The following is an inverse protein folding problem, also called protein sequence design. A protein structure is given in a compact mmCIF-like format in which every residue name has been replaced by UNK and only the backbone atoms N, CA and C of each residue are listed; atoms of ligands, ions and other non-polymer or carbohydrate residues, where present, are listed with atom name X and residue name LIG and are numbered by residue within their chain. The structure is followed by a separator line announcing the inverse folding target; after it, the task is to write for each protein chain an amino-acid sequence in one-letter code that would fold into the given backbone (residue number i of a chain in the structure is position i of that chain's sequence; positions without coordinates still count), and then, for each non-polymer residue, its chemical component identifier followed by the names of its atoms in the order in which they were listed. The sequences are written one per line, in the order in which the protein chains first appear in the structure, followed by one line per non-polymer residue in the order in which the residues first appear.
data_IF_459412767447
#
_entry.id   IF_459412767447
#
_cell.length_a   1.000
_cell.length_b   1.000
_cell.length_c   1.000
_cell.angle_alpha   90.00
_cell.angle_beta   90.00
_cell.angle_gamma   90.00
#
_symmetry.space_group_name_H-M   'P 1'
#
loop_
_entity.id
_entity.type
_entity.pdbx_description
1 polymer ?
#
# COMPACT_ATOMS: atom_id res chain seq x y z
N UNK A 1 -53.91 9.11 12.96
CA UNK A 1 -52.96 9.01 11.45
C UNK A 1 -51.38 9.66 11.85
N UNK A 2 -50.58 8.89 12.00
CA UNK A 2 -48.90 9.27 12.32
C UNK A 2 -48.22 8.09 12.55
N UNK A 3 -47.96 7.21 11.33
CA UNK A 3 -47.35 5.78 11.29
C UNK A 3 -46.83 4.91 10.19
N UNK A 4 -47.36 6.02 9.08
CA UNK A 4 -46.31 5.41 8.04
C UNK A 4 -44.96 6.28 7.58
N UNK A 5 -44.98 7.84 8.12
CA UNK A 5 -43.76 7.91 7.44
C UNK A 5 -42.44 7.84 8.74
N UNK A 6 -42.94 7.38 9.69
CA UNK A 6 -42.00 7.17 10.74
C UNK A 6 -41.25 5.72 10.47
N UNK A 7 -41.95 4.76 9.97
CA UNK A 7 -41.62 3.87 9.62
C UNK A 7 -40.81 3.37 8.70
N UNK A 8 -41.35 4.74 7.52
CA UNK A 8 -40.33 4.72 6.32
C UNK A 8 -39.03 5.21 6.82
N UNK A 9 -38.61 6.43 7.47
CA UNK A 9 -37.99 6.83 7.72
C UNK A 9 -36.56 6.04 8.47
N UNK A 10 -37.23 4.98 9.54
CA UNK A 10 -36.50 3.77 10.21
C UNK A 10 -36.37 2.85 9.05
N UNK A 11 -37.18 2.78 8.37
CA UNK A 11 -36.42 1.36 7.45
C UNK A 11 -35.16 1.88 6.00
N UNK A 12 -35.24 3.45 5.94
CA UNK A 12 -34.25 4.53 5.08
C UNK A 12 -33.23 4.23 5.72
N UNK A 13 -32.84 4.66 7.21
CA UNK A 13 -31.94 4.50 8.39
C UNK A 13 -31.17 3.07 8.25
N UNK A 14 -32.02 1.78 8.62
CA UNK A 14 -31.88 0.45 9.15
C UNK A 14 -31.05 0.27 7.30
N UNK A 15 -31.41 0.67 6.14
CA UNK A 15 -30.92 0.01 4.68
C UNK A 15 -29.76 0.53 4.98
N UNK A 16 -29.34 1.86 4.77
CA UNK A 16 -28.48 3.09 4.96
C UNK A 16 -26.99 2.76 5.44
N UNK A 17 -27.39 1.92 7.09
CA UNK A 17 -26.16 1.09 8.25
C UNK A 17 -26.43 -0.19 7.38
N UNK A 18 -27.21 -1.12 6.72
CA UNK A 18 -26.79 -2.19 6.43
C UNK A 18 -25.89 -2.14 5.18
N UNK A 19 -26.07 -0.99 4.09
CA UNK A 19 -25.50 -0.68 2.97
C UNK A 19 -24.07 -0.20 3.26
N UNK A 20 -23.48 0.02 4.65
CA UNK A 20 -22.00 0.33 5.15
C UNK A 20 -21.55 -0.57 5.41
N UNK A 21 -21.91 -1.60 6.08
CA UNK A 21 -21.39 -3.04 6.72
C UNK A 21 -21.25 -3.84 5.59
N UNK A 22 -21.60 -3.75 4.32
CA UNK A 22 -21.76 -4.87 2.80
C UNK A 22 -20.58 -4.50 2.00
N UNK A 23 -19.83 -3.35 2.06
CA UNK A 23 -18.93 -2.72 1.36
C UNK A 23 -17.47 -4.07 1.46
N UNK A 24 -16.83 -4.77 0.72
CA UNK A 24 -16.76 -5.61 1.11
C UNK A 24 -14.53 -4.98 1.22
N UNK A 25 -13.80 -5.27 2.20
CA UNK A 25 -12.42 -4.79 2.29
C UNK A 25 -11.62 -4.52 0.97
N UNK A 26 -11.92 -5.27 -0.43
CA UNK A 26 -11.57 -5.17 -1.44
C UNK A 26 -12.44 -4.11 -2.23
N UNK A 27 -12.78 -2.85 -2.09
CA UNK A 27 -12.87 -1.86 -3.17
C UNK A 27 -12.37 -0.79 -2.44
N UNK A 28 -11.77 -0.56 -1.41
CA UNK A 28 -10.89 0.46 -1.30
C UNK A 28 -9.04 -0.08 -1.65
N UNK A 29 -8.78 0.06 -2.78
CA UNK A 29 -7.65 0.03 -3.26
C UNK A 29 -7.58 1.46 -3.84
N UNK A 30 -5.91 2.46 -3.81
CA UNK A 30 -6.29 3.39 -4.20
C UNK A 30 -5.96 3.47 -5.38
N UNK A 31 -6.90 4.78 -5.84
CA UNK A 31 -6.86 5.20 -6.96
C UNK A 31 -5.67 5.32 -7.66
N UNK A 32 -5.59 4.96 -8.97
CA UNK A 32 -4.74 5.42 -10.02
C UNK A 32 -3.56 6.42 -9.85
N UNK A 33 -4.53 7.34 -9.82
CA UNK A 33 -3.62 8.31 -9.28
C UNK A 33 -3.05 8.42 -7.88
N UNK A 34 -3.47 8.19 -7.16
CA UNK A 34 -3.06 7.88 -5.63
C UNK A 34 -1.88 7.32 -5.80
N UNK A 35 -1.79 6.52 -6.51
CA UNK A 35 -0.64 5.57 -6.46
C UNK A 35 0.29 5.98 -7.50
N UNK A 36 0.21 7.26 -8.55
CA UNK A 36 1.28 7.75 -9.13
C UNK A 36 1.80 8.58 -8.25
N UNK A 37 1.16 9.45 -7.30
CA UNK A 37 1.89 10.23 -6.24
C UNK A 37 3.14 9.59 -5.41
N UNK A 38 1.89 8.47 -4.62
CA UNK A 38 3.18 7.80 -4.41
C UNK A 38 4.29 7.05 -5.09
N UNK A 39 4.24 6.63 -6.08
CA UNK A 39 5.33 6.21 -7.24
C UNK A 39 5.89 7.47 -7.19
N UNK A 40 6.07 8.77 -7.49
CA UNK A 40 6.65 9.99 -7.67
C UNK A 40 7.69 10.60 -6.21
N UNK A 41 6.89 9.75 -5.25
CA UNK A 41 7.57 10.22 -3.84
C UNK A 41 8.39 9.33 -3.43
N UNK A 42 8.01 8.32 -3.49
CA UNK A 42 9.17 6.72 -3.58
C UNK A 42 10.20 7.48 -4.46
N UNK A 43 10.14 7.18 -6.11
CA UNK A 43 10.99 7.32 -6.56
C UNK A 43 12.57 8.83 -6.28
N UNK A 44 11.58 9.95 -6.31
CA UNK A 44 12.28 11.20 -5.74
C UNK A 44 13.21 10.86 -4.66
N UNK A 45 12.82 9.93 -4.21
CA UNK A 45 12.96 10.52 -2.22
C UNK A 45 14.42 8.83 -2.28
N UNK A 46 13.46 7.90 -2.73
CA UNK A 46 15.15 6.85 -2.52
C UNK A 46 15.46 6.23 -4.16
N UNK A 47 15.86 7.38 -4.60
CA UNK A 47 16.73 7.22 -5.87
C UNK A 47 17.95 6.98 -5.40
N UNK A 48 18.41 6.93 -4.64
CA UNK A 48 19.87 7.29 -3.96
C UNK A 48 20.03 5.29 -3.68
N UNK A 49 18.95 4.91 -3.22
CA UNK A 49 19.15 3.47 -3.18
C UNK A 49 19.86 2.46 -4.48
N UNK A 50 19.02 2.83 -5.09
CA UNK A 50 19.49 2.05 -6.89
C UNK A 50 21.10 2.42 -7.00
N UNK A 51 21.43 3.41 -6.24
CA UNK A 51 23.28 3.70 -6.90
C UNK A 51 24.17 3.15 -6.05
N UNK A 52 22.84 2.25 -4.72
CA UNK A 52 23.74 1.52 -3.92
C UNK A 52 24.25 2.10 -2.56
N UNK A 53 23.62 3.43 -2.32
CA UNK A 53 23.35 3.88 -0.62
C UNK A 53 22.12 3.56 -0.04
N UNK A 54 22.61 3.85 1.66
CA UNK A 54 20.93 3.38 2.23
C UNK A 54 20.37 4.61 2.38
N UNK A 55 18.83 3.90 2.52
CA UNK A 55 17.63 5.02 2.57
C UNK A 55 18.01 6.04 3.28
N UNK A 56 18.03 7.79 3.25
CA UNK A 56 17.48 8.04 4.05
C UNK A 56 16.12 8.83 4.97
N UNK A 57 16.41 9.52 5.33
CA UNK A 57 15.15 9.31 6.66
C UNK A 57 13.65 9.74 5.69
N UNK A 58 14.01 10.37 4.64
CA UNK A 58 12.82 11.49 4.02
C UNK A 58 12.62 9.80 2.92
N UNK A 59 13.55 9.00 2.55
CA UNK A 59 13.09 8.05 1.56
C UNK A 59 12.29 6.69 2.71
N UNK A 60 12.82 6.63 4.16
CA UNK A 60 12.73 5.84 5.00
C UNK A 60 10.73 6.27 5.32
N UNK A 61 10.86 7.49 5.76
CA UNK A 61 9.09 7.95 5.94
C UNK A 61 8.22 7.56 4.84
N UNK A 62 8.28 7.41 3.32
CA UNK A 62 7.79 6.99 2.11
C UNK A 62 7.70 5.74 1.88
N UNK A 63 8.66 4.93 2.36
CA UNK A 63 8.31 3.28 2.34
C UNK A 63 7.88 3.06 3.45
N UNK A 64 7.75 3.60 4.56
CA UNK A 64 6.41 3.47 5.65
C UNK A 64 5.16 3.87 5.02
N UNK A 65 4.85 4.83 4.83
CA UNK A 65 3.67 5.08 4.53
C UNK A 65 3.11 4.41 2.97
N UNK A 66 4.21 3.95 2.48
CA UNK A 66 3.49 3.67 0.71
C UNK A 66 2.74 2.03 1.00
N UNK A 67 2.03 2.46 -0.03
CA UNK A 67 0.84 1.04 -0.14
C UNK A 67 1.38 -0.10 -0.95
N UNK A 68 0.77 -1.36 -0.35
CA UNK A 68 1.75 -2.61 -1.39
C UNK A 68 0.99 -2.72 -2.39
N UNK A 69 -0.41 -2.32 -2.55
CA UNK A 69 -1.17 -2.17 -3.85
C UNK A 69 -0.29 -1.30 -5.04
N UNK A 70 0.11 -0.25 -4.63
CA UNK A 70 0.97 1.18 -5.24
C UNK A 70 2.06 0.74 -6.29
N UNK A 71 2.51 -0.35 -4.64
CA UNK A 71 4.68 -0.20 -4.69
C UNK A 71 4.79 -1.49 -5.45
N UNK A 72 3.77 -2.32 -5.39
CA UNK A 72 4.23 -4.06 -5.60
C UNK A 72 4.53 -3.95 -7.25
N UNK A 73 3.90 -3.65 -7.80
CA UNK A 73 3.65 -3.66 -9.27
C UNK A 73 4.93 -2.83 -10.12
N UNK A 74 5.64 -2.04 -8.78
CA UNK A 74 6.62 -0.94 -9.24
C UNK A 74 7.99 -2.01 -9.23
N UNK A 75 8.19 -3.30 -8.57
CA UNK A 75 9.40 -4.55 -8.11
C UNK A 75 9.08 -4.96 -8.96
N UNK A 76 10.38 -4.74 -10.44
CA UNK A 76 10.64 -5.78 -11.09
C UNK A 76 11.56 -6.31 -10.95
N UNK A 77 12.41 -7.53 -11.44
CA UNK A 77 13.25 -7.93 -11.55
C UNK A 77 14.87 -6.97 -11.50
N UNK A 78 14.45 -5.99 -12.99
CA UNK A 78 15.70 -4.96 -13.15
C UNK A 78 15.51 -4.36 -11.58
N UNK A 79 14.86 -3.84 -11.15
CA UNK A 79 14.97 -2.80 -10.11
C UNK A 79 15.70 -3.70 -8.89
N UNK A 80 15.07 -4.85 -8.32
CA UNK A 80 15.50 -5.72 -7.30
C UNK A 80 17.23 -5.97 -7.66
N UNK A 81 17.23 -6.26 -9.16
CA UNK A 81 18.85 -6.28 -9.26
C UNK A 81 19.91 -4.95 -9.24
N UNK A 82 19.31 -3.66 -9.16
CA UNK A 82 19.52 -2.66 -9.15
C UNK A 82 20.05 -1.94 -7.90
N UNK A 83 19.12 -2.32 -6.76
CA UNK A 83 19.36 -2.44 -5.41
C UNK A 83 20.47 -3.34 -4.72
N UNK A 84 20.69 -4.30 -5.74
CA UNK A 84 21.74 -5.37 -5.03
C UNK A 84 21.23 -6.44 -4.82
N UNK A 85 19.99 -6.87 -4.85
CA UNK A 85 19.17 -8.38 -4.80
C UNK A 85 17.81 -8.25 -3.70
N UNK A 86 17.63 -9.31 -3.78
CA UNK A 86 15.81 -9.39 -2.98
C UNK A 86 16.73 -9.21 -1.44
N UNK A 87 17.31 -9.88 -1.28
CA UNK A 87 18.34 -9.77 0.44
C UNK A 87 18.50 -8.16 0.69
N UNK A 88 18.98 -7.62 0.45
CA UNK A 88 19.43 -5.98 0.41
C UNK A 88 17.73 -5.29 -0.04
N UNK A 89 17.20 -5.52 -0.55
CA UNK A 89 15.92 -4.64 -0.93
C UNK A 89 15.37 -4.96 0.61
N UNK A 90 14.96 -6.55 0.68
CA UNK A 90 14.30 -6.52 2.31
C UNK A 90 14.97 -5.87 3.53
N UNK A 91 16.43 -5.84 3.55
CA UNK A 91 17.26 -5.72 4.81
C UNK A 91 16.50 -4.02 4.90
N UNK A 92 16.55 -3.70 3.71
CA UNK A 92 16.55 -2.17 3.51
C UNK A 92 14.80 -1.41 4.05
N UNK A 93 13.91 -2.15 3.39
CA UNK A 93 12.61 -1.93 4.00
C UNK A 93 12.71 -1.96 5.14
N UNK A 94 13.11 -3.50 6.07
CA UNK A 94 13.19 -3.67 7.03
C UNK A 94 14.02 -2.06 8.06
N UNK A 95 15.14 -2.05 8.10
CA UNK A 95 16.16 -0.98 8.45
C UNK A 95 14.90 0.35 8.59
N UNK A 96 14.36 0.53 7.71
CA UNK A 96 13.55 2.31 7.69
C UNK A 96 12.00 1.64 8.47
N UNK A 97 12.32 0.35 9.38
CA UNK A 97 10.90 0.51 10.03
C UNK A 97 9.33 -0.41 9.37
N UNK A 98 10.13 -0.77 8.26
CA UNK A 98 8.68 -1.22 7.84
C UNK A 98 8.35 -2.50 7.79
N UNK A 99 7.08 -3.53 8.43
CA UNK A 99 7.47 -4.84 8.98
C UNK A 99 7.17 -5.56 7.42
N UNK A 100 8.12 -6.54 7.01
CA UNK A 100 8.29 -7.15 6.00
C UNK A 100 7.41 -9.03 6.72
N UNK A 101 6.12 -9.32 5.94
CA UNK A 101 5.85 -10.33 6.14
C UNK A 101 6.61 -11.05 5.51
N UNK A 102 6.67 -13.02 5.86
CA UNK A 102 7.05 -14.02 5.32
C UNK A 102 6.17 -14.74 4.79
N UNK A 103 6.86 -15.18 3.60
CA UNK A 103 6.07 -15.90 2.02
C UNK A 103 5.00 -15.25 1.74
N UNK A 104 5.90 -13.53 1.47
CA UNK A 104 4.98 -12.63 0.60
C UNK A 104 5.17 -12.32 -0.51
N UNK A 105 4.71 -11.77 -1.75
CA UNK A 105 5.09 -12.16 -2.98
C UNK A 105 4.62 -10.80 -3.16
N UNK A 106 5.53 -9.53 -3.74
CA UNK A 106 5.17 -8.30 -3.77
C UNK A 106 5.79 -8.01 -5.67
N UNK A 107 5.49 -7.83 -6.56
CA UNK A 107 5.73 -7.56 -7.82
C UNK A 107 6.90 -9.06 -8.13
N UNK A 108 8.19 -8.77 -8.65
CA UNK A 108 8.87 -9.82 -8.91
C UNK A 108 9.89 -10.24 -6.98
N UNK A 109 9.58 -9.58 -5.95
CA UNK A 109 10.00 -9.77 -4.70
C UNK A 109 9.41 -10.63 -4.22
N UNK A 110 10.32 -11.80 -3.65
CA UNK A 110 9.36 -12.89 -2.60
C UNK A 110 10.25 -12.48 -1.37
N UNK A 111 9.79 -12.60 -0.14
CA UNK A 111 10.54 -12.54 1.06
C UNK A 111 10.38 -14.42 1.48
N UNK A 112 11.76 -13.94 2.40
CA UNK A 112 11.70 -15.28 2.98
C UNK A 112 10.90 -15.88 3.94
N UNK A 113 11.32 -17.11 4.25
CA UNK A 113 10.24 -17.82 5.28
C UNK A 113 10.77 -17.32 6.67
#
# INVERSE_FOLDING_TARGET
MKGSSSSLIIMIQAVALMIMVVVPAAVLGQTPSECNDEKNKLENGCRAVIFGRDPTAACCQQVRAAHLSCVCPLVTPKLVAAIGGAQRAIRLVQGCGRTVPRNFKCGSLTTPA
#
